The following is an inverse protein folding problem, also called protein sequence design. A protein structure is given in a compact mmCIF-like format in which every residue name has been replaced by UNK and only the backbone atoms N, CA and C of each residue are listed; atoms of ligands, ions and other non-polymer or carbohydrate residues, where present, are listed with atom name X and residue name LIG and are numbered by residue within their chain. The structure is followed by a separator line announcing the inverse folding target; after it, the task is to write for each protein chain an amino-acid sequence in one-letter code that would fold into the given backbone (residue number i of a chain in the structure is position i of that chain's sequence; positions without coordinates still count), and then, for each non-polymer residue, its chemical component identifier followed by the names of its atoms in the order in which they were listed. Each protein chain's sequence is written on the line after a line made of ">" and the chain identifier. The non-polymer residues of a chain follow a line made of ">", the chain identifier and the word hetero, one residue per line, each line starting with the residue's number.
data_IF_931084017182
#
_entry.id   IF_931084017182
#
_cell.length_a   1.000
_cell.length_b   1.000
_cell.length_c   1.000
_cell.angle_alpha   90.00
_cell.angle_beta   90.00
_cell.angle_gamma   90.00
#
_symmetry.space_group_name_H-M   'P 1'
#
loop_
_entity.id
_entity.type
_entity.pdbx_description
1 polymer ?
#
# COMPACT_ATOMS: atom_id res chain seq x y z
N UNK A 1 14.67 -10.22 -12.12
CA UNK A 1 14.38 -9.57 -10.94
C UNK A 1 12.91 -10.22 -10.94
N UNK A 2 13.01 -10.92 -10.38
CA UNK A 2 11.13 -11.18 -9.54
C UNK A 2 11.05 -10.07 -8.79
N UNK A 3 10.17 -9.66 -8.34
CA UNK A 3 9.47 -9.17 -7.58
C UNK A 3 9.82 -9.62 -6.45
N UNK A 4 9.86 -9.82 -5.45
CA UNK A 4 10.65 -10.38 -4.13
C UNK A 4 8.82 -10.43 -3.64
N UNK A 5 8.20 -11.69 -3.08
CA UNK A 5 7.00 -11.41 -2.76
C UNK A 5 6.75 -11.05 -1.46
N UNK A 6 7.81 -10.84 -0.54
CA UNK A 6 7.94 -10.19 0.82
C UNK A 6 7.64 -9.07 1.01
N UNK A 7 7.84 -8.52 -0.72
CA UNK A 7 7.45 -6.74 -0.66
C UNK A 7 6.33 -6.75 -0.60
N UNK A 8 5.59 -7.72 -1.73
CA UNK A 8 4.55 -7.64 -2.31
C UNK A 8 3.56 -7.70 -0.78
N UNK A 9 3.70 -8.97 -0.14
CA UNK A 9 2.77 -9.01 1.01
C UNK A 9 2.96 -7.75 2.22
N UNK A 10 4.12 -7.02 2.05
CA UNK A 10 4.03 -5.58 2.78
C UNK A 10 3.20 -4.34 2.48
N UNK A 11 3.10 -4.50 1.07
CA UNK A 11 2.47 -3.55 0.46
C UNK A 11 0.99 -3.77 0.17
N UNK A 12 0.53 -5.03 0.05
CA UNK A 12 -0.82 -5.48 0.23
C UNK A 12 -1.46 -5.35 1.58
N UNK A 13 -0.58 -5.67 2.94
CA UNK A 13 -0.87 -5.83 4.01
C UNK A 13 -1.10 -3.88 4.84
N UNK A 14 -0.07 -3.41 4.49
CA UNK A 14 -0.22 -1.82 4.49
C UNK A 14 -1.87 -1.49 3.70
N UNK A 15 -1.90 -1.27 2.64
CA UNK A 15 -3.14 -1.19 2.08
C UNK A 15 -4.21 -1.53 2.33
N UNK A 16 -4.44 -2.90 3.18
CA UNK A 16 -5.53 -3.33 3.64
C UNK A 16 -5.58 -2.89 4.78
N UNK A 17 -4.65 -2.42 6.04
CA UNK A 17 -4.70 -1.83 6.98
C UNK A 17 -5.15 -0.27 7.16
N UNK A 18 -4.99 0.70 5.93
CA UNK A 18 -5.31 1.89 5.95
C UNK A 18 -6.86 1.87 5.13
N UNK A 19 -6.50 1.18 4.15
CA UNK A 19 -8.33 1.19 3.69
C UNK A 19 -9.40 0.80 3.17
N UNK A 20 -8.98 -0.98 4.76
CA UNK A 20 -9.83 -1.79 5.02
C UNK A 20 -10.62 -2.69 3.80
N UNK A 21 -9.53 -2.28 2.34
CA UNK A 21 -10.21 -3.85 1.38
C UNK A 21 -9.63 -5.04 1.27
N UNK A 22 -10.04 -5.57 0.59
CA UNK A 22 -9.97 -7.34 0.27
C UNK A 22 -8.53 -6.88 0.41
N UNK A 23 -7.91 -8.19 0.65
CA UNK A 23 -7.14 -8.68 -0.19
C UNK A 23 -6.81 -9.03 -1.54
N UNK A 24 -8.06 -9.87 -2.07
CA UNK A 24 -8.01 -10.21 -3.12
C UNK A 24 -8.00 -8.49 -4.26
N UNK A 25 -8.62 -7.50 -3.84
CA UNK A 25 -9.21 -6.36 -4.55
C UNK A 25 -7.64 -5.72 -4.55
N UNK A 26 -6.46 -5.53 -3.86
CA UNK A 26 -5.64 -5.23 -3.63
C UNK A 26 -4.25 -6.37 -4.64
N UNK A 27 -4.68 -7.23 -4.43
CA UNK A 27 -3.82 -8.39 -4.99
C UNK A 27 -4.15 -7.92 -7.00
N UNK A 28 -5.72 -7.66 -7.13
CA UNK A 28 -5.52 -7.43 -8.78
C UNK A 28 -5.35 -6.21 -9.09
N UNK A 29 -4.65 -5.36 -8.45
CA UNK A 29 -4.37 -4.12 -8.74
C UNK A 29 -2.76 -4.23 -9.80
N UNK A 30 -2.89 -3.52 -11.09
CA UNK A 30 -1.31 -3.43 -11.34
C UNK A 30 -0.50 -3.18 -10.38
N UNK A 31 0.72 -3.56 -10.63
CA UNK A 31 1.88 -3.35 -9.68
C UNK A 31 2.07 -1.91 -9.71
N UNK A 32 2.14 -1.14 -10.63
CA UNK A 32 2.78 0.29 -10.23
C UNK A 32 1.43 1.02 -9.24
N UNK A 33 -0.07 0.86 -9.80
CA UNK A 33 -1.13 1.54 -9.07
C UNK A 33 -0.91 1.14 -7.90
N UNK A 34 -0.61 -0.41 -6.99
CA UNK A 34 -0.29 -0.45 -5.84
C UNK A 34 0.88 -0.13 -5.55
N UNK A 35 1.84 0.47 -5.83
CA UNK A 35 2.83 1.30 -5.49
C UNK A 35 2.73 2.55 -5.24
N UNK A 36 1.95 3.47 -6.25
CA UNK A 36 1.30 4.36 -6.36
C UNK A 36 0.67 4.88 -5.26
N UNK A 37 -0.56 4.01 -4.55
CA UNK A 37 -1.50 3.91 -3.22
C UNK A 37 -0.64 3.77 -2.25
N UNK A 38 0.59 3.08 -1.78
CA UNK A 38 1.12 2.71 -1.09
C UNK A 38 1.98 4.29 -0.49
N UNK A 39 2.45 4.50 -1.59
CA UNK A 39 3.38 5.98 -1.24
C UNK A 39 2.37 7.23 -1.00
N UNK A 40 0.66 7.21 -2.10
CA UNK A 40 0.05 8.22 -1.26
C UNK A 40 -0.69 8.07 0.55
N UNK A 41 -0.89 6.88 0.72
CA UNK A 41 -0.56 6.42 1.67
C UNK A 41 -0.19 7.02 3.17
N UNK A 42 1.45 6.76 2.62
CA UNK A 42 1.98 7.40 3.21
C UNK A 42 2.57 8.71 3.31
N UNK A 43 2.35 9.41 2.37
CA UNK A 43 2.35 11.06 2.82
C UNK A 43 1.27 11.49 3.27
N UNK A 44 0.16 11.38 3.32
CA UNK A 44 -1.09 11.28 3.99
C UNK A 44 -0.93 10.94 5.54
N UNK A 45 -0.52 10.21 6.20
CA UNK A 45 -0.14 9.73 7.19
C UNK A 45 0.55 10.74 7.80
N UNK A 46 2.07 11.04 7.25
CA UNK A 46 3.10 11.83 7.41
C UNK A 46 2.53 13.81 7.40
N UNK A 47 1.79 13.78 6.73
CA UNK A 47 1.07 15.16 6.83
C UNK A 47 -0.13 15.59 8.33
N UNK A 48 -0.57 14.04 7.95
CA UNK A 48 -1.10 14.11 9.44
C UNK A 48 -0.63 14.16 10.71
N UNK A 49 0.34 13.47 10.90
CA UNK A 49 1.38 13.31 11.91
C UNK A 49 1.85 14.87 12.11
N UNK A 50 2.18 15.44 11.18
CA UNK A 50 3.45 16.58 11.24
C UNK A 50 2.31 17.85 11.97
N UNK A 51 1.07 17.63 11.29
CA UNK A 51 -0.17 18.46 12.17
C UNK A 51 -0.20 18.95 13.88
N UNK A 52 0.02 17.80 14.28
CA UNK A 52 -0.06 17.57 15.76
C UNK A 52 1.21 18.29 16.42
#
# INVERSE_FOLDING_TARGET
>A
MTYAADRIEEEVGYLAYHFHWGLDDILDLEHADRRAYVAQSAALVERAEGKR
#
